data_IF_762110733887
#
_entry.id   IF_762110733887
#
_cell.length_a   1.000
_cell.length_b   1.000
_cell.length_c   1.000
_cell.angle_alpha   90.00
_cell.angle_beta   90.00
_cell.angle_gamma   90.00
#
_symmetry.space_group_name_H-M   'P 1'
#
loop_
_entity.id
_entity.type
_entity.pdbx_description
1 polymer ?
#
# COMPACT_ATOMS: atom_id res chain seq x y z
N UNK A 1 22.57 -4.09 5.65
CA UNK A 1 21.13 -4.38 6.52
C UNK A 1 20.52 -5.55 5.34
N UNK A 2 19.79 -6.86 5.51
CA UNK A 2 19.09 -7.90 5.10
C UNK A 2 18.10 -7.80 4.71
N UNK A 3 17.20 -7.51 3.45
CA UNK A 3 16.20 -7.48 3.08
C UNK A 3 15.25 -7.17 4.06
N UNK A 4 14.91 -8.81 4.21
CA UNK A 4 13.83 -8.87 5.15
C UNK A 4 13.95 -7.98 6.58
N UNK A 5 14.38 -7.64 7.31
CA UNK A 5 14.84 -6.72 8.77
C UNK A 5 14.03 -5.45 8.01
N UNK A 6 14.37 -4.81 6.93
CA UNK A 6 13.56 -3.45 6.85
C UNK A 6 12.27 -3.70 6.07
N UNK A 7 12.18 -4.67 5.71
CA UNK A 7 10.58 -5.38 5.09
C UNK A 7 9.36 -5.62 6.18
N UNK A 8 10.06 -6.44 7.09
CA UNK A 8 9.32 -6.66 8.55
C UNK A 8 8.85 -5.24 9.43
N UNK A 9 9.89 -4.14 9.54
CA UNK A 9 9.47 -2.75 9.84
C UNK A 9 8.59 -2.19 9.01
N UNK A 10 8.65 -2.47 7.61
CA UNK A 10 8.07 -1.27 7.25
C UNK A 10 6.10 -1.81 7.27
N UNK A 11 6.09 -3.45 7.54
CA UNK A 11 4.70 -3.74 7.40
C UNK A 11 4.57 -3.48 9.22
N UNK A 12 5.11 -3.09 10.12
CA UNK A 12 4.71 -2.60 11.58
C UNK A 12 4.16 -1.25 11.78
N UNK A 13 5.23 -0.71 10.73
CA UNK A 13 5.06 0.78 10.80
C UNK A 13 3.90 1.21 10.51
N UNK A 14 3.59 0.72 9.12
CA UNK A 14 1.96 -0.07 8.39
C UNK A 14 1.03 0.23 9.32
N UNK A 15 0.97 -1.15 9.89
CA UNK A 15 -0.15 -2.03 11.08
C UNK A 15 -0.12 -0.92 12.25
N UNK A 16 1.20 -0.28 12.68
CA UNK A 16 0.71 0.69 13.97
C UNK A 16 0.87 2.18 13.70
N UNK A 17 0.74 1.94 12.13
CA UNK A 17 0.52 3.69 11.35
C UNK A 17 1.19 4.60 11.68
N UNK A 18 2.79 3.94 11.94
CA UNK A 18 3.86 5.40 12.18
C UNK A 18 4.15 6.19 11.21
N UNK A 19 3.35 5.49 9.97
CA UNK A 19 3.86 6.60 9.17
C UNK A 19 2.25 7.41 8.94
N UNK A 20 3.05 8.76 9.28
CA UNK A 20 1.64 10.04 9.34
C UNK A 20 1.47 10.12 7.86
N UNK A 21 0.34 10.72 7.68
CA UNK A 21 -0.25 11.37 6.62
C UNK A 21 -0.37 12.35 6.30
N UNK A 22 0.19 13.41 5.04
CA UNK A 22 -0.17 14.36 5.55
C UNK A 22 -1.13 15.34 6.33
N UNK A 23 -2.18 14.91 5.79
CA UNK A 23 -3.50 15.31 6.49
C UNK A 23 -3.14 15.39 7.57
N UNK A 24 -2.43 14.53 8.31
CA UNK A 24 -2.18 14.19 10.09
C UNK A 24 -1.19 14.80 10.65
N UNK A 25 -0.08 15.33 9.79
CA UNK A 25 0.74 15.94 9.81
C UNK A 25 0.89 17.61 10.15
N UNK A 26 -0.35 17.95 9.11
CA UNK A 26 -0.70 19.31 8.93
C UNK A 26 -1.20 19.65 10.35
N UNK A 27 -1.76 18.72 11.01
CA UNK A 27 -2.63 19.03 12.71
C UNK A 27 -1.49 19.40 13.27
N UNK A 28 -0.25 18.97 13.03
CA UNK A 28 0.53 18.95 14.43
C UNK A 28 1.70 20.28 14.12
N UNK A 29 1.87 19.88 12.66
CA UNK A 29 3.28 21.23 11.89
C UNK A 29 2.27 22.10 10.98
N UNK A 30 1.54 22.94 11.15
CA UNK A 30 0.33 24.18 10.48
C UNK A 30 1.02 24.69 9.32
N UNK A 31 2.74 24.85 9.22
CA UNK A 31 3.26 25.28 8.06
C UNK A 31 3.71 24.48 6.93
N UNK A 32 3.29 22.89 7.27
CA UNK A 32 3.56 21.64 6.42
C UNK A 32 2.08 21.92 5.67
N UNK A 33 2.32 21.33 4.32
CA UNK A 33 1.73 21.09 3.30
C UNK A 33 0.34 20.18 3.32
N UNK A 34 -0.87 19.91 2.78
CA UNK A 34 -1.78 19.28 3.12
C UNK A 34 -1.73 18.35 2.34
N UNK A 35 -1.74 18.88 1.35
CA UNK A 35 -1.79 17.93 -0.09
C UNK A 35 -0.57 16.25 -0.35
N UNK A 36 -1.34 15.40 -1.25
CA UNK A 36 -1.09 14.15 -1.31
C UNK A 36 0.81 14.93 -1.70
N UNK A 37 1.98 13.89 -0.96
CA UNK A 37 3.51 14.21 -1.43
C UNK A 37 3.76 13.74 -2.97
N UNK A 38 2.68 12.80 -3.26
CA UNK A 38 2.83 11.94 -4.98
C UNK A 38 2.24 12.65 -6.09
N UNK A 39 1.12 12.72 -5.49
CA UNK A 39 0.17 13.46 -6.63
C UNK A 39 0.32 14.90 -6.26
N UNK A 40 0.60 15.83 -5.23
CA UNK A 40 0.30 17.35 -4.97
C UNK A 40 -0.59 17.71 -5.14
N UNK A 41 -1.86 17.17 -5.50
CA UNK A 41 -3.10 17.66 -6.06
C UNK A 41 -4.56 17.81 -4.65
N UNK A 42 -4.49 17.12 -4.04
CA UNK A 42 -5.49 16.62 -3.24
C UNK A 42 -5.19 15.91 -2.06
N UNK A 43 -5.63 16.14 -0.69
CA UNK A 43 -5.51 16.03 0.95
C UNK A 43 -4.55 14.84 0.95
N UNK A 44 -3.43 14.55 1.65
CA UNK A 44 -3.19 13.67 1.74
C UNK A 44 -3.67 13.00 2.63
N UNK A 45 -4.55 12.10 2.78
CA UNK A 45 -5.42 11.06 3.84
C UNK A 45 -4.07 9.63 3.96
N UNK A 46 -4.40 9.05 4.76
CA UNK A 46 -3.38 7.96 4.55
C UNK A 46 -4.10 7.07 3.61
N UNK A 47 -5.59 6.98 3.29
CA UNK A 47 -6.42 5.84 1.95
C UNK A 47 -5.37 6.62 0.89
N UNK A 48 -5.95 7.84 1.06
CA UNK A 48 -5.49 8.91 -0.82
C UNK A 48 -3.78 8.01 -1.11
N UNK A 49 -2.83 8.53 0.40
CA UNK A 49 -1.50 8.28 -0.12
C UNK A 49 -1.33 6.85 -0.58
N UNK A 50 -1.57 6.18 -0.09
CA UNK A 50 -1.45 4.29 -0.08
C UNK A 50 -2.47 3.70 -1.50
N UNK A 51 -3.62 4.32 -1.97
CA UNK A 51 -4.56 3.56 -2.72
C UNK A 51 -5.37 4.55 -3.87
N UNK A 52 -5.74 5.74 -3.12
CA UNK A 52 -6.60 6.15 -4.36
C UNK A 52 -5.63 7.22 -5.16
N UNK A 53 -4.38 7.61 -4.68
CA UNK A 53 -3.39 8.33 -5.33
C UNK A 53 -3.48 7.75 -6.90
N UNK A 54 -3.36 8.48 -7.90
CA UNK A 54 -3.65 8.33 -9.35
C UNK A 54 -1.59 7.30 -9.44
N UNK A 55 -0.81 8.16 -8.95
CA UNK A 55 0.45 7.70 -9.04
C UNK A 55 0.39 6.19 -8.41
N UNK A 56 0.02 5.80 -6.92
CA UNK A 56 0.20 5.13 -6.43
C UNK A 56 -0.81 3.75 -6.89
N UNK A 57 -1.65 4.00 -7.94
CA UNK A 57 -2.51 3.27 -8.61
C UNK A 57 -2.03 2.46 -9.79
N UNK A 58 -0.91 3.88 -10.13
CA UNK A 58 -0.13 3.45 -11.73
C UNK A 58 0.70 2.00 -11.05
N UNK A 59 1.53 2.26 -9.64
CA UNK A 59 2.45 1.04 -8.72
C UNK A 59 1.81 -0.18 -8.74
N UNK A 60 0.53 -0.14 -8.50
CA UNK A 60 -0.03 -1.10 -7.50
C UNK A 60 -0.57 -1.86 -8.73
N UNK A 61 -1.07 -1.38 -10.13
CA UNK A 61 -1.33 -2.30 -11.34
C UNK A 61 -0.20 -3.01 -11.75
N UNK A 62 1.17 -2.00 -12.27
CA UNK A 62 2.23 -3.12 -12.28
C UNK A 62 2.42 -4.06 -11.12
N UNK A 63 2.16 -4.17 -9.66
CA UNK A 63 2.31 -5.07 -8.82
C UNK A 63 1.29 -5.90 -9.03
N UNK A 64 0.25 -6.08 -9.51
CA UNK A 64 -1.33 -6.80 -9.64
C UNK A 64 -0.76 -7.56 -11.22
N UNK A 65 -0.32 -6.93 -12.16
CA UNK A 65 0.01 -7.56 -13.42
C UNK A 65 1.05 -9.09 -13.15
N UNK A 66 1.87 -8.05 -12.46
CA UNK A 66 3.43 -9.43 -12.35
C UNK A 66 3.14 -10.24 -11.33
N UNK A 67 2.16 -10.05 -10.46
CA UNK A 67 1.74 -11.17 -9.28
C UNK A 67 0.56 -12.06 -10.90
N UNK A 68 -0.21 -11.38 -11.62
CA UNK A 68 -1.60 -12.26 -12.32
C UNK A 68 -0.52 -13.13 -13.02
N UNK A 69 0.68 -12.77 -13.63
CA UNK A 69 1.29 -13.42 -14.72
C UNK A 69 2.26 -14.62 -13.85
N UNK A 70 2.57 -14.48 -12.99
CA UNK A 70 3.27 -15.49 -12.24
C UNK A 70 2.56 -17.15 -11.35
N UNK A 71 1.49 -16.40 -11.11
CA UNK A 71 0.05 -17.28 -10.42
C UNK A 71 -0.56 -17.81 -11.21
N UNK A 72 -0.80 -17.31 -12.49
CA UNK A 72 -1.89 -16.95 -13.58
C UNK A 72 -3.16 -17.16 -13.14
N UNK A 73 -3.22 -16.42 -12.30
CA UNK A 73 -4.93 -16.30 -11.99
C UNK A 73 -4.93 -14.83 -11.60
N UNK A 74 -6.18 -14.31 -11.79
CA UNK A 74 -6.53 -12.50 -11.79
C UNK A 74 -7.01 -12.40 -10.33
N UNK A 75 -6.40 -11.28 -9.80
CA UNK A 75 -6.61 -10.80 -8.62
C UNK A 75 -7.39 -9.78 -8.60
N UNK A 76 -8.38 -9.44 -7.43
CA UNK A 76 -9.35 -8.45 -7.13
C UNK A 76 -8.75 -7.19 -6.60
N UNK A 77 -8.99 -5.83 -7.71
CA UNK A 77 -8.67 -4.70 -7.38
C UNK A 77 -9.40 -4.26 -5.63
N UNK A 78 -8.88 -4.85 -4.50
CA UNK A 78 -9.15 -4.41 -3.02
C UNK A 78 -8.16 -4.02 -2.68
N UNK A 79 -8.35 -3.14 -1.31
CA UNK A 79 -7.13 -2.22 -0.91
C UNK A 79 -7.36 -3.60 0.12
N UNK A 80 -8.02 -4.03 0.86
CA UNK A 80 -8.15 -5.24 1.81
C UNK A 80 -6.69 -6.43 1.42
N UNK A 81 -6.44 -6.53 0.04
CA UNK A 81 -5.80 -7.38 -0.48
C UNK A 81 -4.48 -6.68 -0.57
N UNK A 82 -4.64 -5.67 -0.93
CA UNK A 82 -2.92 -5.32 -1.12
C UNK A 82 -1.96 -4.57 -0.24
N UNK A 83 -3.08 -4.03 0.37
CA UNK A 83 -2.76 -2.89 1.73
C UNK A 83 -2.08 -4.05 2.85
N UNK A 84 -3.45 -5.09 2.99
CA UNK A 84 -3.46 -5.17 4.45
C UNK A 84 -3.09 -7.09 4.54
N UNK A 85 -2.99 -7.72 2.85
CA UNK A 85 -2.70 -9.15 2.96
C UNK A 85 -3.76 -9.96 3.06
N UNK A 86 -4.96 -9.45 3.18
CA UNK A 86 -6.19 -10.13 3.91
C UNK A 86 -7.38 -10.86 2.30
N UNK A 87 -7.04 -12.11 2.41
CA UNK A 87 -7.49 -12.94 1.51
C UNK A 87 -8.79 -13.31 1.51
N UNK A 88 -9.76 -13.12 0.56
CA UNK A 88 -11.07 -13.14 1.39
C UNK A 88 -11.94 -13.96 0.55
N UNK A 89 -11.12 -15.17 -0.26
CA UNK A 89 -11.28 -16.08 -1.23
C UNK A 89 -10.41 -17.26 -1.63
N UNK A 90 -11.00 -18.11 -2.25
CA UNK A 90 -10.37 -19.58 -2.80
C UNK A 90 -9.13 -18.92 -3.76
N UNK A 91 -8.23 -18.39 -3.39
CA UNK A 91 -7.06 -18.19 -3.90
C UNK A 91 -6.59 -19.50 -4.09
N UNK A 92 -5.66 -19.56 -4.76
CA UNK A 92 -4.19 -21.18 -4.64
C UNK A 92 -3.69 -20.65 -3.78
N UNK A 93 -2.95 -21.72 -3.47
CA UNK A 93 -2.63 -21.51 -2.04
C UNK A 93 -0.90 -20.94 -2.72
N UNK A 94 -0.16 -20.91 -4.18
CA UNK A 94 0.90 -20.02 -4.68
C UNK A 94 0.38 -18.21 -4.71
N UNK A 95 -0.40 -17.87 -3.96
CA UNK A 95 -0.71 -16.20 -4.24
C UNK A 95 -0.53 -15.99 -2.36
N UNK A 96 -0.92 -17.33 -1.44
CA UNK A 96 -0.95 -17.09 0.09
C UNK A 96 0.54 -16.07 0.41
N UNK A 97 1.22 -17.26 -0.22
CA UNK A 97 3.03 -17.27 -0.20
C UNK A 97 3.28 -15.84 -0.45
N UNK A 98 3.14 -15.30 -2.10
CA UNK A 98 3.47 -14.23 -2.76
C UNK A 98 2.76 -12.63 -2.28
N UNK A 99 1.57 -12.75 -1.66
CA UNK A 99 1.08 -11.56 -0.76
C UNK A 99 1.77 -11.35 0.73
N UNK A 100 1.83 -12.36 1.46
CA UNK A 100 2.99 -12.65 2.86
C UNK A 100 4.63 -12.23 2.86
N UNK A 101 4.84 -12.63 1.87
CA UNK A 101 6.52 -12.77 1.68
C UNK A 101 6.90 -11.55 0.24
#
# INVERSE_FOLDING_TARGET
MTKSVAYKENLYKMLYRWHLAPSRLTKMFPKLNLNCWKCKRTQGTFFHVWWLCLEIKKYWTKIKTWIEEITHCRLEWKPELFLLGIIKGKYPSKIRYLIIY
#
